data_IF_524172859152
#
_entry.id   IF_524172859152
#
_cell.length_a   1.000
_cell.length_b   1.000
_cell.length_c   1.000
_cell.angle_alpha   90.00
_cell.angle_beta   90.00
_cell.angle_gamma   90.00
#
_symmetry.space_group_name_H-M   'P 1'
#
loop_
_entity.id
_entity.type
_entity.pdbx_description
1 polymer ?
#
# COMPACT_ATOMS: atom_id res chain seq x y z
N UNK A 1 -16.89 12.48 -6.96
CA UNK A 1 -16.46 11.20 -6.00
C UNK A 1 -17.08 12.04 -4.69
N UNK A 2 -17.00 10.99 -3.58
CA UNK A 2 -17.03 11.16 -1.70
C UNK A 2 -15.96 10.16 -1.39
N UNK A 3 -15.35 10.81 -0.67
CA UNK A 3 -14.10 10.13 0.23
C UNK A 3 -14.33 10.33 1.71
N UNK A 4 -13.98 9.51 2.44
CA UNK A 4 -13.87 9.40 3.94
C UNK A 4 -12.66 8.22 3.83
N UNK A 5 -11.95 8.81 4.86
CA UNK A 5 -10.78 8.27 5.24
C UNK A 5 -10.30 8.11 6.85
N UNK A 6 -9.71 7.30 7.71
CA UNK A 6 -9.71 6.94 9.09
C UNK A 6 -8.61 5.86 9.33
N UNK A 7 -8.15 6.68 10.30
CA UNK A 7 -6.90 5.71 11.14
C UNK A 7 -6.88 5.56 12.90
N UNK A 8 -6.91 4.55 13.40
CA UNK A 8 -7.27 4.43 14.95
C UNK A 8 -6.12 3.40 14.87
N UNK A 9 -5.64 3.54 16.58
CA UNK A 9 -4.30 2.90 16.90
C UNK A 9 -5.17 1.50 17.53
N UNK A 10 -6.36 0.96 17.87
CA UNK A 10 -7.20 0.40 18.27
C UNK A 10 -7.49 0.38 19.67
N UNK A 11 -7.64 -1.18 20.22
CA UNK A 11 -7.55 -1.24 21.46
C UNK A 11 -6.22 -2.67 21.88
N UNK A 12 -5.88 -2.76 21.16
CA UNK A 12 -4.69 -4.02 21.09
C UNK A 12 -2.71 -3.25 21.09
N UNK A 13 -2.99 -2.37 20.09
CA UNK A 13 -1.51 -1.76 19.91
C UNK A 13 -1.51 -0.53 20.77
N UNK A 14 -0.72 -0.38 21.35
CA UNK A 14 0.42 0.71 21.77
C UNK A 14 0.33 2.61 20.99
N UNK A 15 0.85 2.04 19.85
CA UNK A 15 1.00 2.80 18.57
C UNK A 15 0.04 2.44 17.17
N UNK A 16 0.05 3.44 16.80
CA UNK A 16 -0.66 3.44 15.20
C UNK A 16 0.61 3.47 14.44
N UNK A 17 1.09 2.14 13.50
CA UNK A 17 1.82 2.72 12.41
C UNK A 17 0.97 2.14 10.96
N UNK A 18 -0.44 2.68 11.05
CA UNK A 18 -0.71 2.97 9.87
C UNK A 18 -0.61 4.29 9.33
N UNK A 19 -0.56 4.77 8.34
CA UNK A 19 -0.74 5.74 7.82
C UNK A 19 -1.29 6.14 6.45
N UNK A 20 -2.55 7.24 6.45
CA UNK A 20 -3.67 7.11 5.02
C UNK A 20 -3.33 8.20 4.21
N UNK A 21 -3.68 8.44 3.00
CA UNK A 21 -3.73 9.77 2.32
C UNK A 21 -5.03 9.73 1.78
N UNK A 22 -5.84 10.56 1.37
CA UNK A 22 -6.92 10.36 0.47
C UNK A 22 -7.31 12.19 0.07
N UNK A 23 -7.20 12.09 -1.59
CA UNK A 23 -7.84 13.26 -2.14
C UNK A 23 -8.63 13.45 -3.06
N UNK A 24 -9.53 14.11 -3.46
CA UNK A 24 -10.03 14.24 -4.79
C UNK A 24 -9.40 15.35 -5.53
N UNK A 25 -8.88 16.23 -5.14
CA UNK A 25 -8.25 17.00 -5.98
C UNK A 25 -6.47 16.25 -6.35
N UNK A 26 -6.11 17.06 -7.56
CA UNK A 26 -5.17 16.63 -8.37
C UNK A 26 -3.82 16.51 -7.67
N UNK A 27 -3.15 15.49 -7.63
CA UNK A 27 -1.65 15.88 -6.96
C UNK A 27 -0.29 15.62 -8.43
N UNK A 28 0.25 16.31 -8.21
CA UNK A 28 0.93 16.37 -9.91
C UNK A 28 -0.45 16.54 -11.38
N UNK A 29 0.36 15.45 -12.09
CA UNK A 29 -0.81 15.04 -13.36
C UNK A 29 -1.41 14.32 -12.60
N UNK A 30 -1.63 13.36 -11.34
CA UNK A 30 -2.77 12.51 -11.26
C UNK A 30 -3.84 13.34 -10.89
N UNK A 31 -5.30 12.86 -11.16
CA UNK A 31 -6.32 13.98 -10.91
C UNK A 31 -6.88 13.88 -9.58
N UNK A 32 -6.74 12.58 -9.05
CA UNK A 32 -6.81 12.39 -7.36
C UNK A 32 -5.46 11.31 -6.91
N UNK A 33 -5.78 10.84 -5.90
CA UNK A 33 -4.99 9.93 -5.07
C UNK A 33 -5.31 9.45 -3.79
N UNK A 34 -5.03 8.13 -3.51
CA UNK A 34 -4.99 7.17 -2.58
C UNK A 34 -4.50 6.62 -1.97
N UNK A 35 -3.73 6.65 -1.01
CA UNK A 35 -2.62 5.56 -0.13
C UNK A 35 -2.87 5.25 1.06
N UNK A 36 -2.76 4.07 1.48
CA UNK A 36 -2.97 3.16 2.83
C UNK A 36 -1.75 2.51 2.86
N UNK A 37 -0.67 2.77 3.93
CA UNK A 37 0.46 2.48 3.93
C UNK A 37 0.44 2.04 5.53
N UNK A 38 1.04 0.31 5.91
CA UNK A 38 1.08 -0.11 7.53
C UNK A 38 2.35 0.00 7.83
N UNK A 39 3.06 0.30 8.59
CA UNK A 39 4.33 0.34 9.17
C UNK A 39 4.85 -0.66 9.80
N UNK A 40 6.00 -1.71 9.33
CA UNK A 40 6.60 -2.19 10.40
C UNK A 40 8.11 -1.82 10.84
N UNK A 41 8.47 -2.23 11.83
CA UNK A 41 9.77 -2.10 12.40
C UNK A 41 9.13 -2.45 13.97
N UNK A 42 11.05 -2.41 14.85
CA UNK A 42 10.90 -1.91 15.93
C UNK A 42 10.25 -0.25 16.54
N UNK A 43 10.26 -0.30 18.05
CA UNK A 43 9.51 1.00 18.71
C UNK A 43 8.58 1.63 17.50
N UNK A 44 9.62 3.24 17.36
CA UNK A 44 8.73 3.81 16.53
C UNK A 44 9.15 3.94 14.89
N UNK A 45 10.10 2.99 14.23
CA UNK A 45 10.38 2.85 13.00
C UNK A 45 9.27 2.45 11.90
N UNK A 46 8.20 1.41 13.01
CA UNK A 46 7.32 1.38 12.05
C UNK A 46 6.01 2.48 11.40
N UNK A 47 5.71 3.59 12.46
CA UNK A 47 4.81 4.52 12.34
C UNK A 47 6.25 5.66 11.90
N UNK A 48 7.15 5.71 11.71
CA UNK A 48 7.88 6.54 10.68
C UNK A 48 8.14 5.73 9.26
N UNK A 49 8.14 4.76 8.75
CA UNK A 49 7.74 4.27 7.32
C UNK A 49 6.73 4.52 7.03
N UNK A 50 5.87 4.60 7.61
CA UNK A 50 4.20 4.40 6.99
C UNK A 50 4.23 5.92 6.22
N UNK A 51 4.52 6.84 7.28
CA UNK A 51 4.37 8.35 7.71
C UNK A 51 5.49 9.18 6.65
N UNK A 52 6.48 8.70 6.51
CA UNK A 52 7.60 8.72 5.84
C UNK A 52 7.21 8.16 3.53
N UNK A 53 6.88 7.21 3.68
CA UNK A 53 6.47 7.03 2.54
C UNK A 53 5.15 7.26 2.05
N UNK A 54 4.41 7.46 3.15
CA UNK A 54 3.20 8.26 1.91
C UNK A 54 3.34 10.00 1.36
N UNK A 55 4.33 10.67 2.19
CA UNK A 55 4.40 12.09 2.02
C UNK A 55 5.11 12.45 1.07
N UNK A 56 6.60 11.17 1.29
CA UNK A 56 7.69 11.08 -0.11
C UNK A 56 6.59 11.07 -1.34
N UNK A 57 5.83 9.46 -1.10
CA UNK A 57 5.39 9.67 -2.26
C UNK A 57 4.85 10.57 -2.72
N UNK A 58 3.57 11.34 -2.12
CA UNK A 58 2.81 12.24 -2.94
C UNK A 58 3.69 13.55 -3.12
N UNK A 59 5.02 14.06 -2.46
CA UNK A 59 5.86 14.60 -3.00
C UNK A 59 6.52 14.20 -4.25
N UNK A 60 7.12 13.04 -4.55
CA UNK A 60 7.41 12.43 -6.01
C UNK A 60 6.35 12.92 -6.92
N UNK A 61 5.38 12.19 -6.33
CA UNK A 61 4.28 12.61 -7.48
C UNK A 61 3.40 13.86 -7.87
N UNK A 62 4.10 14.56 -7.13
CA UNK A 62 3.93 16.43 -7.54
C UNK A 62 4.74 16.96 -8.68
N UNK A 63 6.02 16.15 -8.45
CA UNK A 63 6.91 16.56 -9.12
C UNK A 63 6.96 15.86 -10.23
N UNK A 64 6.33 14.62 -10.54
CA UNK A 64 6.64 13.87 -12.21
C UNK A 64 6.09 14.73 -12.72
N UNK A 65 6.73 14.61 -14.48
CA UNK A 65 6.40 15.34 -15.91
C UNK A 65 5.66 14.56 -16.31
N UNK A 66 5.28 12.87 -16.06
CA UNK A 66 4.61 11.97 -17.12
C UNK A 66 3.40 11.78 -16.37
N UNK A 67 2.51 11.59 -17.35
CA UNK A 67 0.55 11.63 -17.53
C UNK A 67 0.65 9.83 -17.59
N UNK A 68 1.18 9.22 -17.71
CA UNK A 68 0.87 8.03 -17.25
C UNK A 68 0.72 7.34 -15.84
N UNK A 69 -0.52 7.00 -15.59
CA UNK A 69 -0.89 6.78 -14.04
C UNK A 69 -0.01 5.86 -13.45
N UNK A 70 0.17 5.03 -13.95
CA UNK A 70 1.31 3.24 -13.67
C UNK A 70 2.35 4.28 -13.90
N UNK A 71 3.61 4.53 -14.44
CA UNK A 71 4.86 5.50 -14.74
C UNK A 71 5.30 6.29 -13.23
N UNK A 72 4.04 7.16 -12.72
CA UNK A 72 4.09 8.23 -12.12
C UNK A 72 4.11 6.85 -10.77
N UNK A 73 3.00 6.71 -10.43
CA UNK A 73 2.68 5.89 -9.66
C UNK A 73 4.18 4.95 -9.06
N UNK A 74 4.42 3.77 -9.99
CA UNK A 74 6.18 3.30 -9.80
C UNK A 74 6.68 3.72 -9.55
N UNK A 75 7.38 4.69 -10.36
CA UNK A 75 8.24 5.91 -10.01
C UNK A 75 8.18 6.43 -8.41
N UNK A 76 7.64 6.74 -8.25
CA UNK A 76 6.90 7.76 -6.67
C UNK A 76 7.56 6.17 -5.72
N UNK A 77 6.96 5.01 -5.64
CA UNK A 77 7.16 3.84 -5.30
C UNK A 77 8.82 3.62 -5.24
N UNK A 78 9.74 3.68 -6.52
CA UNK A 78 10.72 3.36 -6.05
C UNK A 78 11.75 4.35 -5.91
N UNK A 79 11.47 5.86 -5.89
CA UNK A 79 12.14 6.42 -4.99
C UNK A 79 11.95 6.02 -3.45
N UNK A 80 10.65 5.89 -3.17
CA UNK A 80 10.56 5.89 -1.48
C UNK A 80 11.32 4.79 -0.65
N UNK A 81 11.05 3.48 -2.03
CA UNK A 81 11.77 2.13 -1.48
C UNK A 81 13.22 2.52 -1.34
N UNK A 82 13.50 3.47 -1.91
CA UNK A 82 15.09 3.54 -1.69
C UNK A 82 15.42 4.64 -0.50
N UNK A 83 14.71 5.47 -0.42
CA UNK A 83 14.89 6.28 0.72
C UNK A 83 14.70 5.66 2.04
N UNK A 84 13.34 4.81 2.72
CA UNK A 84 13.33 4.06 3.70
C UNK A 84 14.57 2.86 3.87
N UNK A 85 14.98 2.53 2.60
CA UNK A 85 16.07 1.79 2.99
C UNK A 85 17.51 2.20 3.23
N UNK A 86 17.99 3.34 2.45
CA UNK A 86 18.95 3.74 2.79
C UNK A 86 19.02 4.88 4.08
N UNK A 87 17.67 5.23 4.78
CA UNK A 87 17.37 6.00 6.41
C UNK A 87 17.74 4.41 7.03
N UNK A 88 17.12 3.16 6.96
CA UNK A 88 17.51 2.07 7.45
C UNK A 88 18.98 1.89 8.06
N UNK A 89 19.55 2.03 7.02
CA UNK A 89 20.98 1.88 7.10
C UNK A 89 21.34 2.96 7.72
N UNK A 90 21.24 3.77 7.59
CA UNK A 90 22.23 5.01 8.23
C UNK A 90 22.19 5.64 10.12
N UNK A 91 20.67 4.96 10.17
CA UNK A 91 20.00 4.84 11.51
C UNK A 91 19.85 3.52 12.53
N UNK A 92 20.26 3.53 13.02
CA UNK A 92 20.44 2.37 13.96
C UNK A 92 19.40 2.10 14.94
N UNK A 93 18.30 2.92 14.96
CA UNK A 93 17.07 3.62 15.55
C UNK A 93 15.58 2.70 14.18
N UNK A 94 16.02 2.77 13.69
CA UNK A 94 15.37 2.83 11.79
C UNK A 94 15.77 1.23 11.01
N UNK A 95 17.21 0.74 12.04
CA UNK A 95 17.00 -0.70 11.03
C UNK A 95 15.57 -1.79 11.09
N UNK A 96 15.72 -1.85 10.28
CA UNK A 96 14.98 -3.08 9.70
C UNK A 96 13.29 -2.85 9.78
N UNK A 97 12.96 -1.42 9.71
CA UNK A 97 11.63 -0.60 9.11
C UNK A 97 11.63 -0.48 7.57
N UNK A 98 10.38 -0.90 7.79
CA UNK A 98 9.29 -0.56 5.85
C UNK A 98 8.18 -0.67 5.96
N UNK A 99 7.55 -0.70 5.17
CA UNK A 99 6.53 -0.46 5.33
C UNK A 99 5.06 -1.43 4.08
N UNK A 100 4.30 -1.85 4.12
CA UNK A 100 2.97 -1.77 3.18
C UNK A 100 3.26 -0.37 2.33
N UNK A 101 2.06 -1.01 1.28
CA UNK A 101 1.59 0.44 0.42
C UNK A 101 0.72 -0.03 -0.48
N UNK A 102 -0.62 0.16 -0.67
CA UNK A 102 -1.74 0.34 -1.77
C UNK A 102 -1.78 1.63 -2.32
N UNK A 103 -1.71 1.77 -3.30
CA UNK A 103 -2.08 3.66 -3.77
C UNK A 103 -3.11 2.84 -4.88
N UNK A 104 -4.12 4.04 -5.24
CA UNK A 104 -4.86 3.99 -6.27
C UNK A 104 -4.93 5.43 -6.79
N UNK A 105 -5.35 5.79 -8.02
CA UNK A 105 -5.56 6.56 -8.80
C UNK A 105 -6.81 6.44 -9.77
N UNK A 106 -8.16 7.55 -9.69
CA UNK A 106 -9.11 7.43 -11.01
C UNK A 106 -9.13 8.10 -11.46
N UNK A 107 -8.77 7.96 -13.15
CA UNK A 107 -8.60 8.47 -14.41
C UNK A 107 -10.34 7.98 -14.94
N UNK A 108 -11.12 8.92 -15.21
CA UNK A 108 -12.52 8.74 -15.97
C UNK A 108 -12.76 7.43 -15.37
N UNK A 109 -12.97 6.85 -15.89
CA UNK A 109 -14.32 5.50 -15.07
C UNK A 109 -13.02 4.35 -14.68
N UNK A 110 -11.44 4.23 -14.83
CA UNK A 110 -10.56 3.87 -14.50
C UNK A 110 -9.82 4.16 -13.56
N UNK A 111 -9.63 3.02 -12.24
CA UNK A 111 -8.89 2.48 -11.11
C UNK A 111 -7.43 2.03 -11.24
N UNK A 112 -6.59 3.15 -11.36
CA UNK A 112 -5.30 2.08 -11.41
C UNK A 112 -4.68 1.88 -10.01
N UNK A 113 -3.77 0.83 -9.99
CA UNK A 113 -3.64 -0.06 -8.22
C UNK A 113 -2.64 0.04 -8.41
N UNK A 114 -1.56 0.35 -7.28
CA UNK A 114 -0.61 -0.01 -7.30
C UNK A 114 -0.07 -0.85 -5.50
N UNK A 115 0.66 -2.27 -5.13
CA UNK A 115 0.59 -2.91 -3.98
C UNK A 115 1.87 -3.48 -3.51
N UNK A 116 2.09 -3.40 -3.16
CA UNK A 116 3.28 -3.79 -1.87
C UNK A 116 3.11 -4.29 -0.62
N UNK A 117 3.07 -5.65 -0.31
CA UNK A 117 2.65 -5.89 1.05
C UNK A 117 1.24 -6.80 0.70
N UNK A 118 0.78 -6.76 2.46
CA UNK A 118 -0.91 -7.37 2.17
C UNK A 118 -1.84 -6.34 2.56
N UNK A 119 -1.72 -5.01 2.03
CA UNK A 119 -2.60 -4.00 2.70
C UNK A 119 -3.32 -4.32 1.03
N UNK A 120 -4.94 -3.81 1.43
CA UNK A 120 -5.36 -4.54 0.42
C UNK A 120 -6.64 -3.05 -0.25
N UNK A 121 -7.13 -4.06 -1.24
CA UNK A 121 -8.05 -3.19 -1.95
C UNK A 121 -9.21 -3.77 -2.41
N UNK A 122 -10.20 -3.42 -2.52
CA UNK A 122 -11.42 -3.91 -2.92
C UNK A 122 -12.49 -3.31 -3.81
N UNK A 123 -13.78 -3.50 -4.38
CA UNK A 123 -14.33 -2.63 -5.29
C UNK A 123 -16.13 -3.28 -4.74
N UNK A 124 -16.48 -2.78 -4.11
CA UNK A 124 -18.13 -3.10 -4.01
C UNK A 124 -18.85 -2.37 -4.73
N UNK A 125 -19.64 -3.10 -5.35
CA UNK A 125 -20.87 -2.95 -6.30
C UNK A 125 -21.78 -3.85 -6.33
N UNK A 126 -21.97 -4.82 -6.91
CA UNK A 126 -23.30 -5.73 -6.79
C UNK A 126 -22.53 -7.26 -5.75
N UNK A 127 -21.44 -7.58 -6.04
CA UNK A 127 -20.30 -8.48 -5.19
C UNK A 127 -19.21 -7.58 -4.63
N UNK A 128 -18.48 -7.88 -3.54
CA UNK A 128 -17.44 -6.96 -2.96
C UNK A 128 -16.33 -8.37 -3.48
N UNK A 129 -15.43 -7.58 -4.25
CA UNK A 129 -14.30 -8.38 -4.36
C UNK A 129 -12.91 -7.87 -4.31
N UNK A 130 -11.87 -8.33 -3.78
CA UNK A 130 -10.35 -8.15 -3.40
C UNK A 130 -9.36 -8.34 -4.86
N UNK A 131 -9.52 -6.96 -5.06
CA UNK A 131 -8.58 -6.55 -6.55
C UNK A 131 -7.03 -6.87 -6.18
N UNK A 132 -6.53 -6.71 -5.28
CA UNK A 132 -4.78 -6.35 -4.63
C UNK A 132 -4.86 -8.06 -4.20
N UNK A 133 -3.51 -8.84 -4.35
CA UNK A 133 -2.93 -9.44 -3.90
C UNK A 133 -1.97 -9.77 -2.88
N UNK A 134 -2.22 -10.38 -1.71
CA UNK A 134 -1.57 -9.87 -0.49
C UNK A 134 -0.16 -10.94 -0.22
N UNK A 135 1.00 -10.07 -0.58
CA UNK A 135 2.15 -10.33 -0.37
C UNK A 135 2.70 -11.14 0.72
N UNK A 136 1.91 -12.23 1.13
CA UNK A 136 2.48 -12.92 2.35
C UNK A 136 2.40 -14.40 2.24
N UNK A 137 3.40 -15.28 3.05
CA UNK A 137 3.90 -16.40 2.92
C UNK A 137 3.03 -17.20 3.18
N UNK A 138 1.35 -17.30 3.57
CA UNK A 138 0.32 -18.15 3.73
C UNK A 138 -0.59 -17.95 2.11
N UNK A 139 -0.15 -16.78 1.61
CA UNK A 139 -1.43 -16.77 0.36
C UNK A 139 -0.50 -17.24 -0.68
N UNK A 140 1.17 -17.16 -0.27
CA UNK A 140 1.93 -17.94 -1.80
C UNK A 140 1.88 -19.67 -1.32
N UNK A 141 1.62 -20.10 -0.31
CA UNK A 141 1.10 -22.13 -0.25
C UNK A 141 -0.09 -22.13 -0.86
N UNK A 142 -1.39 -20.88 -0.72
CA UNK A 142 -2.68 -21.29 -1.42
C UNK A 142 -2.30 -21.70 -2.56
N UNK A 143 -1.30 -20.55 -3.08
CA UNK A 143 -1.28 -19.92 -4.75
C UNK A 143 -0.83 -21.38 -5.06
N UNK A 144 0.29 -22.01 -4.41
CA UNK A 144 1.53 -23.08 -4.78
C UNK A 144 -0.27 -24.71 -4.10
N UNK A 145 -0.73 -24.33 -3.61
CA UNK A 145 -2.29 -25.49 -3.75
C UNK A 145 -1.19 -26.45 -2.26
N UNK A 146 -0.65 -25.46 -1.25
CA UNK A 146 0.16 -26.21 -0.47
C UNK A 146 -0.82 -26.40 1.07
N UNK A 147 -1.86 -25.17 1.07
CA UNK A 147 -2.52 -24.94 2.17
C UNK A 147 -4.19 -24.34 1.67
N UNK A 148 -5.00 -24.70 2.22
CA UNK A 148 -6.38 -24.24 1.54
C UNK A 148 -7.05 -22.80 2.51
N UNK A 149 -7.36 -21.70 1.68
CA UNK A 149 -7.82 -20.47 2.24
C UNK A 149 -8.60 -20.09 3.53
N UNK A 150 -8.65 -21.52 3.89
CA UNK A 150 -9.83 -21.14 5.20
C UNK A 150 -8.77 -21.79 6.05
N UNK A 151 -7.49 -22.47 5.89
CA UNK A 151 -6.33 -22.38 6.78
C UNK A 151 -5.53 -21.44 6.89
N UNK A 152 -5.49 -20.71 5.66
CA UNK A 152 -4.49 -19.88 5.66
C UNK A 152 -4.65 -18.71 6.74
N UNK A 153 -6.01 -18.28 6.89
CA UNK A 153 -6.89 -17.21 7.91
C UNK A 153 -6.81 -17.25 8.83
N UNK A 154 -6.10 -18.87 9.70
CA UNK A 154 -5.46 -19.31 11.21
C UNK A 154 -4.38 -19.86 10.92
N UNK A 155 -3.46 -19.73 10.06
CA UNK A 155 -2.50 -20.06 9.90
C UNK A 155 -1.76 -19.41 11.16
N UNK A 156 -0.51 -20.02 11.87
CA UNK A 156 0.39 -19.02 12.83
C UNK A 156 1.33 -18.26 12.32
N UNK A 157 1.69 -18.13 10.82
CA UNK A 157 2.69 -17.11 10.00
C UNK A 157 1.40 -16.31 8.92
N UNK A 158 0.58 -16.37 9.23
CA UNK A 158 -0.39 -15.49 8.78
C UNK A 158 0.10 -13.98 8.32
N UNK A 159 0.70 -13.40 9.33
CA UNK A 159 1.36 -12.31 9.29
C UNK A 159 2.81 -11.84 8.73
N UNK A 160 2.82 -13.15 8.18
CA UNK A 160 4.57 -13.14 7.19
C UNK A 160 4.43 -12.27 6.01
N UNK A 161 4.66 -10.73 5.80
CA UNK A 161 5.02 -10.42 4.70
C UNK A 161 6.11 -11.09 3.87
N UNK A 162 5.66 -11.05 2.54
CA UNK A 162 6.83 -11.48 1.41
C UNK A 162 7.38 -9.89 0.67
N UNK A 163 6.68 -8.55 0.97
CA UNK A 163 7.50 -7.93 -0.01
C UNK A 163 7.10 -6.43 0.44
N UNK A 164 7.85 -5.64 0.64
CA UNK A 164 7.82 -4.47 1.32
C UNK A 164 8.33 -3.30 0.91
N UNK A 165 7.95 -1.81 1.18
CA UNK A 165 9.10 -1.06 0.90
C UNK A 165 10.15 -1.18 2.15
N UNK A 166 11.33 -0.89 1.82
CA UNK A 166 12.81 -0.66 2.49
C UNK A 166 13.13 -2.13 2.79
N UNK A 167 12.76 -2.90 2.49
CA UNK A 167 13.23 -4.09 2.68
C UNK A 167 14.36 -4.86 1.83
N UNK A 168 14.40 -4.52 0.63
CA UNK A 168 15.58 -4.94 -0.64
C UNK A 168 15.28 -3.61 -1.49
N UNK A 169 16.82 -3.51 -2.05
CA UNK A 169 16.69 -2.90 -3.11
C UNK A 169 16.25 -2.42 -4.45
N UNK A 170 15.30 -3.32 -4.53
CA UNK A 170 14.74 -3.34 -6.02
C UNK A 170 13.34 -4.01 -5.04
N UNK A 171 12.34 -3.31 -5.83
CA UNK A 171 10.94 -3.15 -4.96
C UNK A 171 9.85 -3.83 -6.24
N UNK A 172 9.02 -5.32 -6.09
CA UNK A 172 8.40 -5.59 -6.70
C UNK A 172 7.16 -4.90 -7.02
N UNK A 173 6.43 -4.62 -7.97
CA UNK A 173 5.11 -3.43 -7.52
C UNK A 173 4.05 -4.69 -8.44
N UNK A 174 3.18 -5.04 -7.66
CA UNK A 174 1.58 -5.55 -8.50
C UNK A 174 0.61 -4.35 -9.16
N UNK A 175 0.71 -4.19 -9.96
CA UNK A 175 -0.24 -3.14 -10.81
C UNK A 175 -1.59 -4.09 -11.13
N UNK A 176 -3.01 -3.03 -11.12
CA UNK A 176 -4.12 -3.67 -11.63
C UNK A 176 -4.75 -2.35 -11.81
N UNK A 177 -5.40 -2.48 -13.33
CA UNK A 177 -6.34 -1.51 -13.57
C UNK A 177 -7.48 -2.27 -14.05
N UNK A 178 -8.60 -1.30 -13.74
CA UNK A 178 -10.10 -1.94 -13.43
C UNK A 178 -11.00 -0.88 -13.55
N UNK A 179 -12.16 -1.22 -14.47
CA UNK A 179 -13.24 -0.60 -14.97
C UNK A 179 -14.40 0.18 -13.59
N UNK A 180 -14.42 0.93 -13.07
CA UNK A 180 -15.28 1.46 -12.27
C UNK A 180 -16.82 1.49 -13.31
N UNK A 181 -17.53 1.46 -12.47
CA UNK A 181 -19.07 1.61 -12.67
C UNK A 181 -19.86 2.38 -11.65
N UNK A 182 -20.69 3.47 -12.10
CA UNK A 182 -21.53 4.70 -11.15
C UNK A 182 -21.85 3.80 -10.17
N UNK A 183 -21.53 4.06 -9.31
CA UNK A 183 -22.27 3.58 -8.01
C UNK A 183 -21.17 2.84 -7.02
N UNK A 184 -20.00 2.36 -7.50
CA UNK A 184 -19.19 1.50 -7.08
C UNK A 184 -18.48 2.23 -5.84
N UNK A 185 -17.87 1.29 -4.64
CA UNK A 185 -17.46 1.80 -3.91
C UNK A 185 -16.27 1.15 -3.40
N UNK A 186 -14.99 1.78 -4.05
CA UNK A 186 -13.54 1.48 -3.87
C UNK A 186 -13.02 1.57 -1.72
N UNK A 187 -12.84 0.62 -1.39
CA UNK A 187 -12.47 0.01 0.18
C UNK A 187 -11.28 -0.20 0.15
N UNK A 188 -10.22 0.65 0.50
CA UNK A 188 -8.47 0.49 0.83
C UNK A 188 -8.48 -0.05 2.50
N UNK A 189 -8.07 -0.67 3.09
CA UNK A 189 -7.62 -0.80 4.65
C UNK A 189 -5.97 -1.14 4.36
N UNK A 190 -5.35 -1.63 5.31
CA UNK A 190 -4.50 -1.97 6.28
C UNK A 190 -4.75 -3.54 6.51
#
# INVERSE_FOLDING_TARGET
MRIYSATDVGQKRKMNQDYVFATADPVGNLPNLFVVADGMGGHNAGDYASSHAVTSMVEEIRQDADFNPVKVIRHAIECVNTEILTQAQQDEKLRGMGTTIVAATIVGHYAYVANVGDSRLYVIGEKIQQITRDHSLVQEMVRMGELDPEQARKHPKKNIITRALGAEKTVDIDFFDLKLEPGDVVLMCS
#
